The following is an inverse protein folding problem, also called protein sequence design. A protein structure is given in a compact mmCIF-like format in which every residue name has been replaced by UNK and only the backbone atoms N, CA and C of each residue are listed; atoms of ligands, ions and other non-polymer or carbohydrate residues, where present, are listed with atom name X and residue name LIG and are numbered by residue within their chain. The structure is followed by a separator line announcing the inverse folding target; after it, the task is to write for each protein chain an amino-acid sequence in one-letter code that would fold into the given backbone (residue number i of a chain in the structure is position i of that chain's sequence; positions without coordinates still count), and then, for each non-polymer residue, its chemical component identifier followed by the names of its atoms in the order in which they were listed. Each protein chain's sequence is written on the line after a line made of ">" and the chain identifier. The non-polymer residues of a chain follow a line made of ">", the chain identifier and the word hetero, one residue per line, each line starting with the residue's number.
data_IF_123947621835
#
_entry.id   IF_123947621835
#
_cell.length_a   1.000
_cell.length_b   1.000
_cell.length_c   1.000
_cell.angle_alpha   90.00
_cell.angle_beta   90.00
_cell.angle_gamma   90.00
#
_symmetry.space_group_name_H-M   'P 1'
#
loop_
_entity.id
_entity.type
_entity.pdbx_description
1 polymer ?
#
# COMPACT_ATOMS: atom_id res chain seq x y z
N UNK A 1 18.79 8.55 11.14
CA UNK A 1 17.33 8.68 10.94
C UNK A 1 16.48 8.85 11.90
N UNK A 2 16.15 10.05 12.23
CA UNK A 2 14.94 10.32 13.29
C UNK A 2 13.97 9.81 13.14
N UNK A 3 13.39 8.65 14.38
CA UNK A 3 12.26 7.71 14.76
C UNK A 3 10.92 8.43 14.73
N UNK A 4 11.04 9.57 14.00
CA UNK A 4 9.73 11.08 14.49
C UNK A 4 8.33 9.83 13.97
N UNK A 5 8.70 8.73 13.05
CA UNK A 5 7.29 8.01 12.51
C UNK A 5 6.02 7.25 12.95
N UNK A 6 6.82 6.98 14.26
CA UNK A 6 6.03 6.22 15.77
C UNK A 6 4.90 7.45 16.55
N UNK A 7 5.58 8.63 16.49
CA UNK A 7 5.24 9.73 17.27
C UNK A 7 3.54 10.56 16.25
N UNK A 8 3.62 9.73 14.64
CA UNK A 8 2.92 10.78 14.22
C UNK A 8 1.99 9.50 13.67
N UNK A 9 2.08 8.46 14.39
CA UNK A 9 1.07 7.45 14.58
C UNK A 9 1.38 6.90 12.92
N UNK A 10 2.34 6.68 12.41
CA UNK A 10 2.61 6.45 10.77
C UNK A 10 3.03 5.28 10.98
N UNK A 11 2.40 4.04 10.66
CA UNK A 11 3.08 2.41 10.63
C UNK A 11 3.66 2.31 9.41
N UNK A 12 4.43 1.46 9.23
CA UNK A 12 5.19 0.58 8.23
C UNK A 12 4.66 -0.03 7.70
N UNK A 13 4.28 -0.06 6.54
CA UNK A 13 3.35 -1.25 5.79
C UNK A 13 4.13 -1.95 5.06
N UNK A 14 4.23 -3.38 5.87
CA UNK A 14 5.05 -4.63 5.04
C UNK A 14 4.30 -5.49 3.80
N UNK A 15 5.44 -5.75 3.07
CA UNK A 15 5.54 -5.98 1.47
C UNK A 15 6.33 -7.40 1.78
N UNK A 16 6.47 -7.97 2.73
CA UNK A 16 7.60 -9.11 3.29
C UNK A 16 7.82 -10.25 2.23
N UNK A 17 6.12 -10.56 1.74
CA UNK A 17 5.98 -11.89 0.99
C UNK A 17 5.74 -11.25 -0.20
N UNK A 18 6.16 -10.15 -0.75
CA UNK A 18 5.93 -9.71 -2.00
C UNK A 18 7.86 -9.76 -2.39
N UNK A 19 8.41 -10.25 -1.17
CA UNK A 19 10.38 -10.02 -2.10
C UNK A 19 10.86 -11.34 -1.62
N UNK A 20 10.41 -12.24 -1.65
CA UNK A 20 10.94 -13.53 -1.65
C UNK A 20 11.27 -13.97 -2.96
N UNK A 21 11.72 -14.67 -2.73
CA UNK A 21 13.19 -15.52 -4.31
C UNK A 21 11.41 -15.89 -4.57
N UNK A 22 10.64 -17.06 -4.72
CA UNK A 22 9.78 -17.38 -5.08
C UNK A 22 8.36 -16.53 -4.81
N UNK A 23 7.61 -16.00 -5.80
CA UNK A 23 6.37 -15.39 -6.15
C UNK A 23 4.90 -16.53 -5.00
N UNK A 24 4.85 -16.22 -3.83
CA UNK A 24 4.14 -16.51 -3.03
C UNK A 24 2.88 -15.40 -3.48
N UNK A 25 2.22 -15.82 -4.63
CA UNK A 25 1.34 -14.52 -4.84
C UNK A 25 -0.19 -13.85 -3.86
N UNK A 26 -0.54 -15.50 -3.18
CA UNK A 26 -1.50 -15.49 -2.37
C UNK A 26 -1.20 -14.40 -1.17
N UNK A 27 -0.13 -14.40 -0.43
CA UNK A 27 0.42 -14.22 0.90
C UNK A 27 1.41 -12.49 0.08
N UNK A 28 1.77 -12.60 -0.97
CA UNK A 28 2.01 -11.28 -1.26
C UNK A 28 1.03 -10.03 -1.82
N UNK A 29 -0.09 -10.30 -2.41
CA UNK A 29 -1.78 -9.69 -2.65
C UNK A 29 -2.12 -9.48 -1.71
N UNK A 30 -2.48 -10.32 -0.47
CA UNK A 30 -3.10 -9.65 0.64
C UNK A 30 -1.80 -8.52 1.23
N UNK A 31 -1.30 -8.74 1.39
CA UNK A 31 0.39 -7.82 1.53
C UNK A 31 0.19 -6.32 1.33
N UNK A 32 -0.22 -6.41 -0.34
CA UNK A 32 -1.03 -5.43 -1.16
C UNK A 32 -2.03 -4.84 -0.82
N UNK A 33 -3.02 -5.66 -0.63
CA UNK A 33 -4.45 -5.30 -0.21
C UNK A 33 -4.45 -4.05 0.89
N UNK A 34 -4.30 -4.91 1.90
CA UNK A 34 -4.16 -4.38 3.75
C UNK A 34 -2.93 -3.20 3.57
N UNK A 35 -1.99 -2.93 2.72
CA UNK A 35 -1.36 -1.86 2.36
C UNK A 35 -2.28 -0.59 1.61
N UNK A 36 -3.01 -0.90 0.80
CA UNK A 36 -4.18 -0.53 -0.22
C UNK A 36 -5.02 0.08 0.99
N UNK A 37 -5.23 0.16 1.54
CA UNK A 37 -6.48 0.20 2.96
C UNK A 37 -5.72 1.04 3.90
N UNK A 38 -4.55 0.89 4.08
CA UNK A 38 -3.66 1.61 5.18
C UNK A 38 -3.38 3.55 4.86
N UNK A 39 -3.32 2.88 3.86
CA UNK A 39 -2.84 4.30 2.21
C UNK A 39 -4.42 5.29 2.91
N UNK A 40 -5.28 4.34 2.32
CA UNK A 40 -6.39 5.40 2.37
C UNK A 40 -6.73 5.85 3.45
N UNK A 41 -6.60 5.30 4.03
CA UNK A 41 -7.07 5.91 5.61
C UNK A 41 -6.02 7.26 6.01
N UNK A 42 -5.02 7.07 5.59
CA UNK A 42 -3.66 7.51 6.18
C UNK A 42 -4.34 9.07 5.35
N UNK A 43 -4.34 9.11 3.56
CA UNK A 43 -4.74 10.06 2.95
C UNK A 43 -6.26 10.50 3.25
N UNK A 44 -7.31 9.87 3.88
CA UNK A 44 -8.23 10.14 4.60
C UNK A 44 -7.88 11.44 5.55
N UNK A 45 -6.96 11.37 6.38
CA UNK A 45 -6.98 12.31 7.53
C UNK A 45 -5.59 12.96 6.71
N UNK A 46 -5.23 12.95 5.59
CA UNK A 46 -4.46 14.13 5.38
C UNK A 46 -5.11 15.15 4.18
N UNK A 47 -6.20 14.43 3.59
CA UNK A 47 -7.68 15.33 2.93
C UNK A 47 -8.17 16.08 3.84
N UNK A 48 -8.69 15.65 5.13
CA UNK A 48 -9.06 16.86 6.54
C UNK A 48 -7.91 17.75 6.78
N UNK A 49 -6.89 17.76 6.90
CA UNK A 49 -6.11 18.72 7.40
C UNK A 49 -5.15 19.60 6.80
N UNK A 50 -5.01 19.27 4.76
CA UNK A 50 -4.43 20.15 4.29
C UNK A 50 -5.75 20.20 2.81
N UNK A 51 -6.47 20.54 3.28
CA UNK A 51 -7.57 21.34 2.52
C UNK A 51 -6.76 22.40 0.85
N UNK A 52 -6.14 22.66 1.25
CA UNK A 52 -5.00 23.75 0.02
C UNK A 52 -4.62 22.52 -1.19
N UNK A 53 -4.94 20.97 -0.44
CA UNK A 53 -4.18 19.99 -1.56
C UNK A 53 -5.22 18.88 -1.91
N UNK A 54 -6.66 19.67 -1.11
CA UNK A 54 -7.70 18.33 -1.26
C UNK A 54 -8.05 17.71 -2.65
N UNK A 55 -7.71 18.25 -3.54
CA UNK A 55 -8.03 17.61 -5.06
C UNK A 55 -7.44 16.70 -5.15
N UNK A 56 -5.84 17.21 -4.75
CA UNK A 56 -4.60 16.29 -5.51
C UNK A 56 -4.87 15.22 -4.56
N UNK A 57 -4.77 15.03 -2.91
CA UNK A 57 -5.18 14.06 -2.30
C UNK A 57 -6.58 13.36 -2.92
N UNK A 58 -7.33 13.57 -3.17
CA UNK A 58 -8.71 13.09 -4.00
C UNK A 58 -8.25 12.15 -4.84
N UNK A 59 -7.09 12.54 -5.91
CA UNK A 59 -7.08 12.21 -7.07
C UNK A 59 -5.96 11.02 -6.72
N UNK A 60 -5.59 10.21 -5.67
CA UNK A 60 -4.59 9.69 -5.14
C UNK A 60 -5.42 8.80 -4.47
N UNK A 61 -6.52 9.12 -4.56
CA UNK A 61 -7.32 7.72 -3.09
C UNK A 61 -8.01 7.55 -3.90
N UNK A 62 -8.66 7.98 -5.27
CA UNK A 62 -9.27 7.09 -6.06
C UNK A 62 -8.53 6.20 -6.58
N UNK A 63 -7.09 6.45 -7.44
CA UNK A 63 -6.13 5.61 -7.88
C UNK A 63 -5.66 4.52 -6.96
N UNK A 64 -6.21 4.72 -5.62
CA UNK A 64 -5.72 3.60 -4.80
C UNK A 64 -6.58 2.61 -4.78
N UNK A 65 -7.81 3.47 -4.88
CA UNK A 65 -9.21 2.13 -4.44
C UNK A 65 -9.15 1.70 -5.90
N UNK A 66 -8.68 2.05 -7.03
CA UNK A 66 -9.21 1.34 -8.18
C UNK A 66 -8.03 0.58 -8.31
N UNK A 67 -6.63 0.38 -7.84
CA UNK A 67 -5.66 -0.24 -7.72
C UNK A 67 -6.03 -1.27 -7.19
N UNK A 68 -6.71 -1.65 -5.65
CA UNK A 68 -7.57 -2.06 -4.27
C UNK A 68 -8.30 -3.05 -5.14
N UNK A 69 -8.92 -2.57 -6.15
CA UNK A 69 -10.35 -3.74 -6.67
C UNK A 69 -9.84 -4.45 -7.45
N UNK A 70 -8.72 -3.78 -8.39
CA UNK A 70 -8.03 -4.39 -9.61
C UNK A 70 -7.14 -5.81 -8.71
N UNK A 71 -6.37 -5.31 -8.17
CA UNK A 71 -6.08 -6.31 -6.88
C UNK A 71 -7.04 -7.43 -6.90
N UNK A 72 -7.69 -7.09 -6.21
CA UNK A 72 -8.92 -8.00 -5.44
C UNK A 72 -9.78 -8.98 -6.30
N UNK A 73 -9.74 -8.10 -7.34
CA UNK A 73 -10.58 -9.14 -8.73
C UNK A 73 -8.83 -10.28 -9.37
N UNK A 74 -8.19 -9.76 -9.60
CA UNK A 74 -7.19 -10.33 -9.59
C UNK A 74 -7.01 -11.83 -8.73
N UNK A 75 -7.45 -11.82 -7.65
CA UNK A 75 -7.21 -12.38 -6.79
C UNK A 75 -8.57 -13.82 -6.35
N UNK A 76 -9.63 -13.36 -6.86
CA UNK A 76 -10.92 -13.80 -7.25
C UNK A 76 -11.04 -14.85 -8.25
N UNK A 77 -10.18 -13.94 -9.63
CA UNK A 77 -9.86 -15.06 -10.59
C UNK A 77 -8.76 -15.93 -10.86
N UNK A 78 -7.89 -15.78 -9.64
CA UNK A 78 -6.61 -16.58 -9.63
C UNK A 78 -6.88 -17.86 -8.68
N UNK A 79 -8.18 -17.67 -7.82
CA UNK A 79 -8.83 -18.23 -6.84
C UNK A 79 -7.86 -18.40 -5.43
N UNK A 80 -7.22 -17.04 -5.03
CA UNK A 80 -6.74 -16.70 -4.38
C UNK A 80 -7.36 -16.59 -3.04
N UNK A 81 -7.05 -17.40 -1.76
CA UNK A 81 -7.45 -16.83 -0.40
C UNK A 81 -7.21 -15.37 0.26
N UNK A 82 -8.34 -14.35 0.42
CA UNK A 82 -8.35 -13.07 0.73
C UNK A 82 -8.57 -13.52 1.98
N UNK A 83 -7.46 -12.84 2.99
CA UNK A 83 -7.08 -12.42 4.19
C UNK A 83 -7.45 -11.55 4.79
N UNK A 84 -9.03 -10.88 5.45
CA UNK A 84 -8.82 -9.70 6.11
C UNK A 84 -7.76 -9.58 7.33
N UNK A 85 -6.91 -8.87 7.05
CA UNK A 85 -5.75 -8.11 8.29
C UNK A 85 -6.40 -7.06 9.06
N UNK A 86 -6.40 -7.13 10.13
CA UNK A 86 -6.74 -5.98 11.09
C UNK A 86 -6.43 -4.88 10.42
N UNK A 87 -6.97 -3.70 10.60
CA UNK A 87 -6.65 -2.69 9.98
C UNK A 87 -5.47 -2.21 11.06
N UNK A 88 -4.80 -1.11 10.45
CA UNK A 88 -3.19 -0.39 10.84
C UNK A 88 -3.67 0.25 12.55
N UNK A 89 -2.99 -0.58 13.53
CA UNK A 89 -3.61 -0.23 15.02
C UNK A 89 -3.25 1.21 15.08
N UNK A 90 -3.16 2.21 14.34
CA UNK A 90 -3.16 3.28 14.55
C UNK A 90 -3.24 4.16 13.09
N UNK A 91 -4.47 5.35 13.27
CA UNK A 91 -4.53 6.61 12.45
C UNK A 91 -3.36 7.34 12.35
N UNK A 92 -2.83 8.30 11.87
CA UNK A 92 -1.82 9.32 11.83
C UNK A 92 -2.65 10.22 12.82
N UNK A 93 -1.96 10.63 13.83
CA UNK A 93 -2.44 12.10 14.77
C UNK A 93 -1.68 13.07 14.47
N UNK A 94 -0.88 13.56 12.96
CA UNK A 94 -0.18 14.61 13.35
C UNK A 94 -1.23 15.65 12.38
N UNK A 95 -1.28 16.94 13.41
CA UNK A 95 -1.73 17.89 13.06
C UNK A 95 -1.35 19.09 13.38
N UNK A 96 -1.68 20.50 13.39
CA UNK A 96 -0.92 21.93 13.48
C UNK A 96 0.18 22.06 12.53
N UNK A 97 0.99 22.20 13.31
CA UNK A 97 2.87 22.52 12.90
C UNK A 97 3.12 21.12 12.04
N UNK A 98 3.10 20.08 12.07
CA UNK A 98 2.71 18.63 11.72
C UNK A 98 2.53 18.00 10.70
N UNK A 99 1.26 19.30 10.35
CA UNK A 99 0.76 18.48 9.27
C UNK A 99 1.20 17.87 7.77
N UNK A 100 1.65 19.52 7.18
CA UNK A 100 2.57 19.07 6.54
C UNK A 100 3.64 18.06 6.40
N UNK A 101 4.71 18.10 7.38
CA UNK A 101 5.94 17.10 7.33
C UNK A 101 5.23 15.67 7.27
N UNK A 102 3.95 15.70 8.24
CA UNK A 102 3.29 13.97 8.95
C UNK A 102 2.66 14.21 7.40
N UNK A 103 2.23 14.77 6.44
CA UNK A 103 1.62 14.29 5.06
C UNK A 103 2.69 13.86 3.87
N UNK A 104 4.00 14.70 4.03
CA UNK A 104 4.74 14.46 3.08
C UNK A 104 5.27 12.95 3.48
N UNK A 105 5.63 12.54 4.65
CA UNK A 105 6.46 11.24 4.99
C UNK A 105 5.43 10.53 4.85
N UNK A 106 3.98 10.80 4.85
CA UNK A 106 2.58 9.46 4.49
C UNK A 106 3.27 9.31 2.72
N UNK A 107 2.93 10.43 2.12
CA UNK A 107 3.40 10.03 0.77
C UNK A 107 4.79 9.55 0.20
N UNK A 108 5.92 10.13 0.97
CA UNK A 108 7.01 9.25 0.64
C UNK A 108 7.48 7.94 0.94
N UNK A 109 6.76 7.30 1.80
CA UNK A 109 6.24 6.00 2.38
C UNK A 109 5.22 5.29 1.36
N UNK A 110 4.12 6.10 0.77
CA UNK A 110 3.39 5.63 -0.18
C UNK A 110 4.03 5.30 -1.23
N UNK A 111 4.76 5.88 -1.88
CA UNK A 111 5.85 6.03 -3.03
C UNK A 111 6.48 4.90 -3.13
N UNK A 112 7.12 4.86 -2.22
CA UNK A 112 7.77 3.48 -1.86
C UNK A 112 7.18 2.21 -1.57
N UNK A 113 6.07 2.00 -1.22
CA UNK A 113 5.28 0.79 -1.12
C UNK A 113 4.57 1.00 -2.57
N UNK A 114 4.44 1.49 -3.72
CA UNK A 114 4.02 1.65 -4.84
C UNK A 114 5.12 0.64 -5.67
N UNK A 115 6.51 1.46 -5.50
CA UNK A 115 7.75 0.67 -6.26
C UNK A 115 7.51 -0.64 -5.67
N UNK A 116 7.25 -1.08 -4.57
CA UNK A 116 7.29 -2.61 -4.10
C UNK A 116 6.25 -3.27 -4.66
N UNK A 117 5.24 -2.72 -5.27
CA UNK A 117 3.73 -3.58 -5.61
C UNK A 117 4.52 -3.85 -7.18
N UNK A 118 5.02 -2.50 -8.00
CA UNK A 118 5.86 -2.76 -9.07
C UNK A 118 6.68 -3.63 -9.42
N UNK A 119 7.39 -3.57 -8.38
CA UNK A 119 8.49 -5.21 -8.20
C UNK A 119 7.95 -6.50 -8.23
N UNK A 120 6.89 -6.74 -6.96
CA UNK A 120 6.25 -7.78 -7.15
C UNK A 120 5.56 -8.12 -7.91
N UNK A 121 4.50 -7.37 -8.83
CA UNK A 121 4.00 -7.73 -9.95
C UNK A 121 5.04 -8.33 -11.07
N UNK A 122 6.12 -7.42 -11.49
CA UNK A 122 6.90 -7.96 -12.60
C UNK A 122 7.56 -8.84 -12.39
N UNK A 123 8.08 -9.52 -10.81
CA UNK A 123 8.59 -10.72 -10.20
C UNK A 123 7.68 -12.22 -10.81
N UNK A 124 6.53 -11.53 -10.00
CA UNK A 124 5.40 -12.85 -10.05
C UNK A 124 4.71 -13.12 -11.25
N UNK A 125 4.69 -12.07 -12.91
CA UNK A 125 4.66 -12.25 -13.91
C UNK A 125 5.98 -13.20 -14.27
N UNK A 126 7.44 -12.52 -14.48
CA UNK A 126 8.29 -13.41 -15.07
C UNK A 126 8.55 -14.55 -14.26
N UNK A 127 8.08 -14.97 -13.37
CA UNK A 127 8.18 -16.56 -12.73
C UNK A 127 6.83 -17.57 -13.63
N UNK A 128 5.88 -16.90 -13.12
CA UNK A 128 4.94 -17.58 -14.19
C UNK A 128 4.96 -17.84 -15.43
N UNK A 129 5.46 -16.71 -16.45
CA UNK A 129 6.15 -17.20 -17.92
C UNK A 129 7.51 -18.66 -17.81
N UNK A 130 8.75 -18.54 -16.85
CA UNK A 130 9.34 -19.25 -16.70
C UNK A 130 9.03 -20.97 -16.77
N UNK A 131 8.08 -20.58 -15.72
CA UNK A 131 7.32 -22.19 -15.85
C UNK A 131 6.24 -22.77 -16.99
N UNK A 132 5.72 -21.73 -17.19
CA UNK A 132 4.97 -22.38 -18.77
C UNK A 132 6.09 -22.75 -19.96
N UNK A 133 7.05 -21.68 -20.25
CA UNK A 133 8.23 -22.34 -21.53
C UNK A 133 8.90 -23.47 -20.90
N UNK A 134 8.62 -24.02 -19.59
CA UNK A 134 9.95 -24.96 -18.81
C UNK A 134 8.90 -26.97 -19.21
N UNK A 135 7.73 -26.54 -19.94
CA UNK A 135 7.02 -27.41 -20.55
C UNK A 135 7.13 -27.44 -21.91
#
# INVERSE_FOLDING_TARGET
>A
LYNGHKHLGIQQVSISYCQLEFCDMERCFNQIRAGLQTYSSYLSHIHQILTDYADHVHLIQKDISSLYHNIQQQMEESLLTIVEYPPAESEPTFVGVHRKIGSYLVLDKLQLFMKGIFQALSHCTKQRESMENSH
#
